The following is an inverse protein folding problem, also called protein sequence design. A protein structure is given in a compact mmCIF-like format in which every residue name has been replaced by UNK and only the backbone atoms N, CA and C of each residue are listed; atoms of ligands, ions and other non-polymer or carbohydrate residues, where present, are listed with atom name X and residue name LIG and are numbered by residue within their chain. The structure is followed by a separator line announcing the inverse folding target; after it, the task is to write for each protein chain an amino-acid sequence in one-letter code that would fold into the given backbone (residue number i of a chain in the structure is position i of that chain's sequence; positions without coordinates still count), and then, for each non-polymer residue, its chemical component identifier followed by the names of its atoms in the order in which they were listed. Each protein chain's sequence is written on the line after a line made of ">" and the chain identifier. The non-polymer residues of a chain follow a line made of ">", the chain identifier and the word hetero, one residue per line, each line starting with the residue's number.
data_IF_011584971043
#
_entry.id   IF_011584971043
#
_cell.length_a   1.000
_cell.length_b   1.000
_cell.length_c   1.000
_cell.angle_alpha   90.00
_cell.angle_beta   90.00
_cell.angle_gamma   90.00
#
_symmetry.space_group_name_H-M   'P 1'
#
loop_
_entity.id
_entity.type
_entity.pdbx_description
1 polymer ?
#
# COMPACT_ATOMS: atom_id res chain seq x y z
N UNK A 1 8.13 6.49 -23.07
CA UNK A 1 7.58 7.91 -22.82
C UNK A 1 6.03 7.65 -22.26
N UNK A 2 5.28 6.57 -23.28
CA UNK A 2 3.76 6.28 -22.97
C UNK A 2 3.76 5.46 -22.43
N UNK A 3 4.05 4.30 -21.97
CA UNK A 3 3.74 3.24 -20.94
C UNK A 3 3.39 4.28 -19.75
N UNK A 4 4.24 4.88 -19.45
CA UNK A 4 4.15 5.76 -17.67
C UNK A 4 3.11 6.74 -18.16
N UNK A 5 3.05 7.44 -19.26
CA UNK A 5 1.85 8.08 -19.24
C UNK A 5 0.47 7.16 -19.15
N UNK A 6 0.37 5.92 -19.60
CA UNK A 6 -0.66 5.65 -19.53
C UNK A 6 -1.34 4.85 -17.84
N UNK A 7 -0.11 4.46 -17.62
CA UNK A 7 -0.14 3.87 -16.02
C UNK A 7 -0.32 4.74 -15.11
N UNK A 8 0.14 6.31 -15.07
CA UNK A 8 -0.25 7.60 -14.59
C UNK A 8 -1.72 7.93 -14.79
N UNK A 9 -2.23 7.95 -15.96
CA UNK A 9 -3.46 8.25 -16.48
C UNK A 9 -4.53 7.11 -15.46
N UNK A 10 -4.29 5.91 -15.41
CA UNK A 10 -5.27 4.43 -15.38
C UNK A 10 -4.91 4.64 -13.68
N UNK A 11 -4.01 5.13 -13.35
CA UNK A 11 -3.73 4.83 -11.72
C UNK A 11 -4.05 5.88 -10.75
N UNK A 12 -4.28 7.44 -11.30
CA UNK A 12 -4.80 8.69 -10.31
C UNK A 12 -4.83 9.85 -11.33
N UNK A 13 -4.36 9.98 -12.73
CA UNK A 13 -4.75 11.48 -12.81
C UNK A 13 -6.29 11.24 -13.51
N UNK A 14 -6.90 10.25 -14.01
CA UNK A 14 -8.24 10.34 -14.57
C UNK A 14 -9.32 10.18 -13.22
N UNK A 15 -10.44 11.03 -13.14
CA UNK A 15 -11.40 10.19 -12.38
C UNK A 15 -11.90 8.87 -11.79
N UNK A 16 -12.07 8.44 -10.89
CA UNK A 16 -12.18 6.69 -10.71
C UNK A 16 -13.30 6.02 -11.21
N UNK A 17 -14.54 6.74 -11.45
CA UNK A 17 -15.51 6.05 -12.27
C UNK A 17 -14.68 5.82 -13.73
N UNK A 18 -13.93 6.55 -14.44
CA UNK A 18 -13.76 6.77 -15.72
C UNK A 18 -12.59 5.61 -15.82
N UNK A 19 -11.58 5.60 -14.64
CA UNK A 19 -10.47 4.67 -14.73
C UNK A 19 -11.16 3.07 -14.92
N UNK A 20 -12.65 2.98 -14.10
CA UNK A 20 -12.79 1.50 -13.93
C UNK A 20 -13.34 1.11 -14.93
N UNK A 21 -14.01 1.99 -15.48
CA UNK A 21 -15.03 2.07 -16.74
C UNK A 21 -13.98 1.08 -17.83
N UNK A 22 -12.83 1.90 -17.98
CA UNK A 22 -11.20 1.66 -18.74
C UNK A 22 -10.95 0.65 -18.49
N UNK A 23 -10.44 0.34 -17.37
CA UNK A 23 -9.89 -1.07 -16.85
C UNK A 23 -10.82 -2.26 -16.80
N UNK A 24 -12.40 -1.54 -17.04
CA UNK A 24 -13.61 -3.26 -16.90
C UNK A 24 -13.11 -3.65 -18.49
N UNK A 25 -13.11 -2.32 -19.36
CA UNK A 25 -13.17 -2.80 -20.63
C UNK A 25 -12.26 -3.76 -20.88
N UNK A 26 -10.96 -3.02 -20.61
CA UNK A 26 -9.18 -3.80 -20.90
C UNK A 26 -9.45 -5.00 -20.18
N UNK A 27 -10.02 -5.45 -19.38
CA UNK A 27 -9.52 -6.66 -18.60
C UNK A 27 -10.72 -7.46 -19.18
N UNK A 28 -11.66 -6.97 -19.58
CA UNK A 28 -12.98 -8.28 -20.42
C UNK A 28 -12.45 -8.45 -21.79
N UNK A 29 -11.54 -7.52 -22.85
CA UNK A 29 -10.95 -7.38 -23.96
C UNK A 29 -9.74 -8.77 -23.62
N UNK A 30 -9.11 -8.51 -23.05
CA UNK A 30 -7.69 -9.16 -23.02
C UNK A 30 -7.16 -10.35 -22.18
N UNK A 31 -7.95 -10.29 -20.76
CA UNK A 31 -8.09 -11.12 -19.98
C UNK A 31 -9.81 -11.87 -20.08
N UNK A 32 -9.16 -13.72 -20.26
CA UNK A 32 -10.24 -14.63 -20.85
C UNK A 32 -11.05 -15.18 -19.44
N UNK A 33 -10.05 -15.17 -18.43
CA UNK A 33 -11.10 -15.80 -17.18
C UNK A 33 -11.74 -14.82 -15.93
N UNK A 34 -12.16 -15.39 -15.21
CA UNK A 34 -12.83 -14.36 -14.13
C UNK A 34 -12.00 -13.86 -13.29
N UNK A 35 -12.06 -12.26 -12.99
CA UNK A 35 -11.19 -11.75 -12.45
C UNK A 35 -10.84 -12.15 -11.06
N UNK A 36 -11.68 -13.00 -10.50
CA UNK A 36 -12.07 -13.60 -9.06
C UNK A 36 -10.51 -14.85 -8.89
N UNK A 37 -10.88 -15.45 -10.07
CA UNK A 37 -9.87 -16.67 -10.24
C UNK A 37 -8.59 -16.34 -10.29
N UNK A 38 -8.31 -15.02 -10.87
CA UNK A 38 -6.95 -14.95 -11.07
C UNK A 38 -6.48 -13.77 -9.45
N UNK A 39 -7.66 -13.41 -8.51
CA UNK A 39 -7.52 -13.05 -7.47
C UNK A 39 -6.45 -13.83 -6.47
N UNK A 40 -7.38 -14.97 -6.70
CA UNK A 40 -7.43 -16.16 -5.85
C UNK A 40 -5.80 -16.34 -6.14
N UNK A 41 -5.12 -16.59 -7.43
CA UNK A 41 -4.13 -17.22 -8.03
C UNK A 41 -3.01 -16.38 -7.16
N UNK A 42 -2.89 -14.57 -7.12
CA UNK A 42 -2.43 -14.08 -6.97
C UNK A 42 -2.08 -13.10 -5.79
N UNK A 43 -3.09 -13.00 -4.84
CA UNK A 43 -3.16 -12.64 -3.68
C UNK A 43 -3.24 -13.80 -2.27
N UNK A 44 -2.69 -13.37 -1.28
CA UNK A 44 -2.83 -14.07 -0.03
C UNK A 44 -4.52 -14.12 0.22
N UNK A 45 -4.91 -15.45 0.73
CA UNK A 45 -5.79 -15.62 1.68
C UNK A 45 -5.84 -14.97 2.86
N UNK A 46 -6.98 -14.17 3.43
CA UNK A 46 -6.89 -14.20 5.06
C UNK A 46 -6.27 -15.37 5.75
N UNK A 47 -6.61 -16.94 5.69
CA UNK A 47 -5.62 -17.77 6.19
C UNK A 47 -4.35 -17.84 5.97
N UNK A 48 -3.45 -17.52 4.94
CA UNK A 48 -2.32 -17.74 4.85
C UNK A 48 -1.56 -16.51 5.16
N UNK A 49 -2.71 -15.09 5.23
CA UNK A 49 -1.97 -13.84 6.49
C UNK A 49 -1.43 -14.61 7.61
N UNK A 50 -2.91 -14.96 7.99
CA UNK A 50 -3.23 -15.57 9.58
C UNK A 50 -1.43 -16.97 10.14
N UNK A 51 -1.89 -17.68 8.57
CA UNK A 51 -0.53 -18.37 9.03
C UNK A 51 0.67 -17.99 9.18
N UNK A 52 0.99 -16.99 8.54
CA UNK A 52 2.58 -15.70 8.41
C UNK A 52 2.96 -15.27 9.47
N UNK A 53 1.65 -14.91 10.46
CA UNK A 53 1.68 -14.03 11.56
C UNK A 53 2.15 -14.95 12.48
N UNK A 54 1.23 -16.12 12.41
CA UNK A 54 1.74 -17.24 13.40
C UNK A 54 2.73 -18.16 13.29
N UNK A 55 4.07 -17.76 12.24
CA UNK A 55 4.93 -18.04 12.57
C UNK A 55 6.17 -17.40 12.39
N UNK A 56 5.75 -16.18 12.73
CA UNK A 56 6.78 -15.06 13.71
C UNK A 56 6.76 -13.98 12.71
N UNK A 57 6.17 -13.61 11.59
CA UNK A 57 5.90 -12.83 10.17
C UNK A 57 5.37 -10.94 10.63
N UNK A 58 5.65 -10.70 10.96
CA UNK A 58 5.40 -9.18 10.88
C UNK A 58 4.17 -8.79 9.94
N UNK A 59 2.95 -8.36 9.99
CA UNK A 59 2.21 -7.79 8.92
C UNK A 59 1.74 -6.24 9.37
N UNK A 60 2.40 -5.74 8.03
CA UNK A 60 2.06 -4.24 8.32
C UNK A 60 0.70 -3.59 7.18
N UNK A 61 0.81 -2.49 6.88
CA UNK A 61 -0.21 -1.86 6.30
C UNK A 61 0.49 -0.89 5.27
N UNK A 62 -0.54 -1.48 3.95
CA UNK A 62 -0.23 -0.87 2.66
C UNK A 62 -1.60 -0.54 1.97
N UNK A 63 -2.45 0.29 3.03
CA UNK A 63 -3.76 0.68 2.49
C UNK A 63 -4.58 -0.28 2.30
N UNK A 64 -5.84 0.08 1.72
CA UNK A 64 -6.69 -1.00 1.11
C UNK A 64 -6.69 -1.38 -0.08
N UNK A 65 -7.29 0.02 -0.88
CA UNK A 65 -6.85 -0.09 -2.45
C UNK A 65 -5.81 0.20 -2.97
N UNK A 66 -4.52 0.43 -2.31
CA UNK A 66 -3.59 0.86 -2.60
C UNK A 66 -3.32 1.90 -3.87
N UNK A 67 -3.94 3.22 -3.53
CA UNK A 67 -4.35 3.98 -3.93
C UNK A 67 -2.80 5.36 -3.52
N UNK A 68 -2.71 6.03 -4.74
CA UNK A 68 -1.87 7.32 -4.21
C UNK A 68 -1.86 8.08 -3.28
N UNK A 69 -1.59 8.03 -1.92
CA UNK A 69 -2.28 8.68 -1.09
C UNK A 69 -1.70 10.30 -1.23
N UNK A 70 -0.87 10.85 -1.79
CA UNK A 70 -0.44 11.95 -1.81
C UNK A 70 -1.94 12.96 -2.82
N UNK A 71 -1.83 12.09 -3.72
CA UNK A 71 -3.19 12.58 -4.81
C UNK A 71 -4.61 12.38 -4.12
N UNK A 72 -4.66 11.80 -2.55
CA UNK A 72 -5.83 12.00 -2.43
C UNK A 72 -6.42 12.89 -0.92
N UNK A 73 -7.32 13.45 -0.87
CA UNK A 73 -7.50 14.17 0.53
C UNK A 73 -7.75 13.85 1.86
N UNK A 74 -7.42 15.14 2.58
CA UNK A 74 -7.03 14.16 3.83
C UNK A 74 -8.47 12.94 4.75
N UNK A 75 -10.06 13.10 4.31
CA UNK A 75 -10.37 12.07 5.00
C UNK A 75 -10.36 10.80 3.91
N UNK A 76 -10.22 10.85 2.44
CA UNK A 76 -9.85 9.70 1.66
C UNK A 76 -8.53 9.27 2.11
N UNK A 77 -7.54 9.93 2.63
CA UNK A 77 -6.33 9.11 2.84
C UNK A 77 -6.49 8.52 4.43
N UNK A 78 -7.38 9.12 5.05
CA UNK A 78 -7.66 8.38 6.60
C UNK A 78 -8.67 7.16 6.26
N UNK A 79 -9.35 7.21 5.93
CA UNK A 79 -10.73 6.04 5.09
C UNK A 79 -9.59 4.89 4.29
N UNK A 80 -8.96 5.16 3.90
CA UNK A 80 -7.69 4.28 3.16
C UNK A 80 -6.84 3.46 4.23
N UNK A 81 -6.18 3.84 5.17
CA UNK A 81 -5.27 3.94 6.15
C UNK A 81 -5.95 2.80 6.94
N UNK A 82 -7.60 3.00 7.93
CA UNK A 82 -8.43 2.69 8.72
C UNK A 82 -8.40 1.55 8.25
N UNK A 83 -9.27 1.67 7.11
CA UNK A 83 -9.79 0.60 6.64
C UNK A 83 -8.74 -0.80 6.56
N UNK A 84 -7.56 -0.52 6.28
CA UNK A 84 -6.37 -1.49 6.49
C UNK A 84 -6.25 -1.78 7.66
N UNK A 85 -6.54 -0.91 8.78
CA UNK A 85 -6.13 -1.35 9.73
C UNK A 85 -7.27 -2.30 10.31
N UNK A 86 -8.16 -2.35 10.19
CA UNK A 86 -9.25 -2.16 10.69
C UNK A 86 -9.56 -4.18 10.25
N UNK A 87 -8.80 -4.34 8.67
CA UNK A 87 -8.63 -5.73 8.72
C UNK A 87 -7.67 -6.12 9.47
N UNK A 88 -6.09 -5.53 9.60
CA UNK A 88 -5.38 -5.82 10.73
C UNK A 88 -5.46 -6.27 11.41
N UNK A 89 -6.28 -5.88 12.26
CA UNK A 89 -6.99 -5.88 14.13
C UNK A 89 -7.12 -7.57 14.02
N UNK A 90 -7.89 -7.64 12.73
CA UNK A 90 -8.50 -9.37 12.76
C UNK A 90 -8.04 -10.12 12.59
N UNK A 91 -6.57 -9.82 12.10
CA UNK A 91 -5.32 -10.87 12.30
C UNK A 91 -4.46 -10.80 13.42
N UNK A 92 -3.77 -9.78 14.02
CA UNK A 92 -2.65 -9.87 14.65
C UNK A 92 -2.98 -8.37 15.98
N UNK A 93 -4.42 -8.40 15.77
CA UNK A 93 -4.45 -7.00 16.68
C UNK A 93 -4.25 -5.37 17.01
N UNK A 94 -3.04 -5.74 15.87
CA UNK A 94 -2.27 -4.52 15.55
C UNK A 94 -3.30 -3.12 15.36
N UNK A 95 -3.28 -2.97 16.66
CA UNK A 95 -4.26 -1.71 16.99
C UNK A 95 -3.46 -0.52 17.57
N UNK A 96 -2.03 -0.67 17.24
CA UNK A 96 -0.69 0.38 18.34
C UNK A 96 0.37 -0.11 17.49
N UNK A 97 1.04 0.08 17.45
CA UNK A 97 2.51 0.06 17.09
C UNK A 97 2.94 -0.63 15.88
N UNK A 98 1.72 -0.52 14.39
CA UNK A 98 1.79 -0.88 13.36
C UNK A 98 3.04 -0.46 12.44
N UNK A 99 3.25 -0.69 11.33
CA UNK A 99 4.31 -0.21 10.33
C UNK A 99 3.43 -0.14 9.35
N UNK A 100 4.25 0.83 8.81
CA UNK A 100 3.22 1.52 7.50
C UNK A 100 3.90 0.93 5.77
N UNK A 101 3.74 0.68 4.98
CA UNK A 101 4.10 0.62 3.48
C UNK A 101 3.57 1.77 2.58
N UNK A 102 3.82 2.70 2.05
CA UNK A 102 3.58 4.06 1.07
C UNK A 102 3.22 3.14 -0.15
N UNK A 103 2.03 2.72 -0.45
CA UNK A 103 1.76 2.52 -2.42
C UNK A 103 2.77 3.38 -3.02
N UNK A 104 3.17 3.00 -3.81
CA UNK A 104 4.34 3.59 -4.80
C UNK A 104 5.01 4.54 -4.34
N UNK A 105 5.43 4.78 -3.18
CA UNK A 105 6.22 5.82 -2.06
C UNK A 105 5.52 6.65 -2.27
N UNK A 106 4.35 6.79 -2.01
CA UNK A 106 3.38 8.20 -2.19
C UNK A 106 2.98 8.78 -0.67
N UNK A 107 3.47 9.78 -0.15
CA UNK A 107 3.08 10.52 0.84
C UNK A 107 3.01 11.42 0.65
N UNK A 108 1.81 12.30 1.94
CA UNK A 108 2.20 13.38 1.87
C UNK A 108 2.07 14.07 3.53
N UNK A 109 2.10 15.25 3.96
CA UNK A 109 1.95 16.08 5.30
C UNK A 109 0.86 15.08 5.87
N UNK A 110 -0.54 15.13 4.86
CA UNK A 110 -1.56 14.81 5.49
C UNK A 110 -1.68 12.99 6.19
N UNK A 111 -1.08 12.76 5.20
CA UNK A 111 -0.62 11.28 5.47
C UNK A 111 0.12 11.05 6.86
N UNK A 112 1.28 11.73 6.78
CA UNK A 112 2.60 11.65 7.95
C UNK A 112 1.54 12.06 9.42
N UNK A 113 0.07 13.39 9.69
CA UNK A 113 -0.59 13.69 10.37
C UNK A 113 -1.21 12.31 10.71
N UNK A 114 -1.90 11.42 9.85
CA UNK A 114 -3.22 10.26 10.07
C UNK A 114 -1.81 9.38 10.74
N UNK A 115 -0.63 8.95 10.24
CA UNK A 115 0.13 8.05 11.17
C UNK A 115 0.19 8.33 12.60
N UNK A 116 0.70 9.47 12.42
CA UNK A 116 0.81 9.94 14.00
C UNK A 116 -0.26 9.87 15.10
N UNK A 117 -1.33 10.27 14.48
CA UNK A 117 -2.72 9.93 15.28
C UNK A 117 -3.41 8.65 15.18
N UNK A 118 -2.63 7.81 15.04
CA UNK A 118 -3.13 6.34 15.16
C UNK A 118 -2.19 5.70 15.56
N UNK A 119 -1.00 6.18 16.09
CA UNK A 119 -0.32 5.60 17.11
C UNK A 119 0.91 4.28 15.68
N UNK A 120 1.28 4.76 14.82
CA UNK A 120 1.86 4.50 13.71
C UNK A 120 3.23 4.43 14.61
N UNK A 121 4.36 3.26 14.33
CA UNK A 121 5.76 3.25 14.76
C UNK A 121 6.86 3.64 13.77
N UNK A 122 6.34 3.32 12.56
CA UNK A 122 7.26 3.39 11.15
C UNK A 122 6.76 3.53 10.25
N UNK A 123 6.97 3.67 9.24
CA UNK A 123 6.43 3.46 8.10
C UNK A 123 7.93 3.96 6.80
N UNK A 124 7.65 2.69 5.63
CA UNK A 124 8.58 2.54 4.43
C UNK A 124 8.32 3.63 3.62
N UNK A 125 9.29 4.14 2.75
CA UNK A 125 9.30 5.11 1.53
C UNK A 125 10.23 3.58 0.35
N UNK A 126 9.93 3.92 -0.75
CA UNK A 126 10.80 4.19 -2.05
C UNK A 126 11.85 4.37 -2.23
N UNK A 127 12.61 5.44 -1.58
CA UNK A 127 13.73 6.23 -1.41
C UNK A 127 14.81 5.36 -1.41
N UNK A 128 15.09 4.85 -1.83
CA UNK A 128 16.89 3.72 -2.24
C UNK A 128 17.69 4.31 -1.01
N UNK A 129 18.24 3.90 -0.03
CA UNK A 129 19.04 3.51 0.77
C UNK A 129 19.05 2.67 2.55
N UNK A 130 19.43 3.17 3.70
CA UNK A 130 20.05 2.20 4.15
C UNK A 130 19.15 3.43 5.29
N UNK A 131 18.06 2.97 5.97
CA UNK A 131 17.08 3.49 7.16
C UNK A 131 18.00 3.53 8.24
N UNK A 132 17.88 4.56 8.95
CA UNK A 132 19.14 5.26 9.78
C UNK A 132 17.59 5.34 11.09
N UNK A 133 17.98 4.88 12.05
CA UNK A 133 17.13 5.08 13.75
C UNK A 133 17.84 6.24 14.33
N UNK A 134 18.84 7.06 14.10
CA UNK A 134 19.52 7.48 15.00
C UNK A 134 18.57 9.14 14.98
N UNK A 135 17.68 9.52 14.35
CA UNK A 135 17.09 10.55 14.27
C UNK A 135 15.73 10.63 14.67
N UNK A 136 15.18 10.33 15.99
CA UNK A 136 13.95 9.95 16.14
C UNK A 136 12.61 11.00 15.26
N UNK A 137 13.20 11.57 14.57
CA UNK A 137 11.76 12.10 13.58
C UNK A 137 11.18 11.80 12.48
N UNK A 138 12.47 10.59 11.72
CA UNK A 138 12.01 10.46 11.02
C UNK A 138 11.97 8.98 10.54
N UNK A 139 11.14 8.14 11.28
CA UNK A 139 10.69 7.09 11.58
C UNK A 139 9.80 6.77 10.61
N UNK A 140 8.49 7.97 10.31
CA UNK A 140 7.99 7.43 9.23
C UNK A 140 8.17 7.72 7.24
N UNK A 141 9.42 7.66 7.52
CA UNK A 141 10.39 8.19 6.19
C UNK A 141 11.30 7.29 5.72
N UNK A 142 11.66 6.37 6.25
CA UNK A 142 12.78 4.68 6.30
C UNK A 142 12.92 4.86 5.01
N UNK A 143 14.05 4.70 4.83
CA UNK A 143 14.36 4.33 3.18
C UNK A 143 14.41 2.88 3.32
N UNK A 144 14.92 2.53 2.22
CA UNK A 144 14.37 0.75 1.72
C UNK A 144 15.36 0.77 0.75
N UNK A 145 16.28 -0.37 0.34
CA UNK A 145 16.88 -1.26 -0.49
C UNK A 145 15.74 -1.62 -2.08
N UNK A 146 15.54 -1.50 -2.70
CA UNK A 146 14.81 -2.31 -3.89
C UNK A 146 15.52 -4.01 -3.80
N UNK A 147 14.89 -5.25 -4.20
CA UNK A 147 15.90 -6.41 -4.22
C UNK A 147 16.62 -6.26 -5.81
N UNK A 148 16.20 -5.53 -6.45
CA UNK A 148 16.93 -5.40 -8.03
C UNK A 148 17.89 -4.55 -7.44
N UNK A 149 18.19 -3.62 -6.50
CA UNK A 149 19.78 -3.51 -6.21
C UNK A 149 20.78 -4.23 -6.08
N UNK A 150 20.22 -5.11 -5.48
CA UNK A 150 21.41 -6.30 -4.98
C UNK A 150 21.72 -6.94 -6.55
N UNK A 151 22.75 -7.11 -6.72
CA UNK A 151 23.57 -8.26 -7.69
C UNK A 151 23.43 -9.62 -7.19
N UNK A 152 22.94 -10.07 -7.96
CA UNK A 152 22.93 -11.73 -7.64
C UNK A 152 24.46 -12.38 -7.55
#
# INVERSE_FOLDING_TARGET
>A
KEIIFIKKTLQYSLPIKIRKKILSSLLKKFIKVPLESIAQEVYMSKKDIECLFDNGMSIGNHTHNHEWLAHLNYDEQKKEILKSLNFLKKINNSEKDWIMCYPYGSYNANTLKILSKYNCIAALTTKTGKASLDNKKNFFELERFDTNDFKI
#
